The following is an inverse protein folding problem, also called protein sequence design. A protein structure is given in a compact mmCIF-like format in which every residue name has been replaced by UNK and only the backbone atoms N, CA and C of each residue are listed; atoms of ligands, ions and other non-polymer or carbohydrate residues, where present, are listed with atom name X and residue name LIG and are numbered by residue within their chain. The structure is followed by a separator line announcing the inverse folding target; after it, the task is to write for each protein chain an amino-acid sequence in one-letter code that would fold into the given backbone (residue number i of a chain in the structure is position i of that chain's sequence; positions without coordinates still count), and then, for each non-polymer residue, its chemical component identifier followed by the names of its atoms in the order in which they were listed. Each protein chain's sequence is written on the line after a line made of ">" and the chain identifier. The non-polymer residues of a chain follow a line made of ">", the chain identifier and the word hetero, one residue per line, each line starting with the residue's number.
data_IF_713853915386
#
_entry.id   IF_713853915386
#
_cell.length_a   1.000
_cell.length_b   1.000
_cell.length_c   1.000
_cell.angle_alpha   90.00
_cell.angle_beta   90.00
_cell.angle_gamma   90.00
#
_symmetry.space_group_name_H-M   'P 1'
#
loop_
_entity.id
_entity.type
_entity.pdbx_description
1 polymer ?
#
# COMPACT_ATOMS: atom_id res chain seq x y z
N UNK A 1 -26.01 -20.20 44.60
CA UNK A 1 -26.23 -19.00 43.30
C UNK A 1 -25.11 -19.22 42.83
N UNK A 2 -24.99 -19.19 41.42
CA UNK A 2 -24.05 -19.50 40.60
C UNK A 2 -22.67 -19.23 40.53
N UNK A 3 -21.63 -20.14 40.31
CA UNK A 3 -20.47 -19.82 39.47
C UNK A 3 -20.35 -20.12 38.16
N UNK A 4 -20.10 -18.93 37.02
CA UNK A 4 -19.07 -19.16 36.29
C UNK A 4 -18.15 -18.23 35.54
N UNK A 5 -17.10 -18.17 35.98
CA UNK A 5 -15.94 -17.72 35.70
C UNK A 5 -15.23 -18.16 34.28
N UNK A 6 -15.56 -17.66 32.77
CA UNK A 6 -15.76 -17.41 31.49
C UNK A 6 -14.03 -17.12 31.48
N UNK A 7 -12.98 -18.22 31.55
CA UNK A 7 -12.33 -18.51 30.99
C UNK A 7 -12.26 -17.78 29.46
N UNK A 8 -12.36 -16.63 28.97
CA UNK A 8 -11.86 -16.14 26.97
C UNK A 8 -10.53 -16.68 26.75
N UNK A 9 -10.51 -17.78 26.57
CA UNK A 9 -8.63 -17.75 26.17
C UNK A 9 -8.86 -16.92 24.79
N UNK A 10 -7.74 -16.56 24.14
CA UNK A 10 -7.69 -16.06 23.03
C UNK A 10 -7.92 -17.03 21.96
N UNK A 11 -8.36 -16.99 21.02
CA UNK A 11 -8.49 -17.78 19.55
C UNK A 11 -7.76 -17.17 18.69
N UNK A 12 -6.35 -17.39 18.91
CA UNK A 12 -5.66 -17.23 17.98
C UNK A 12 -5.90 -18.01 17.02
N UNK A 13 -6.59 -18.37 16.17
CA UNK A 13 -6.91 -19.11 14.76
C UNK A 13 -5.96 -18.64 13.61
N UNK A 14 -4.77 -18.46 13.91
CA UNK A 14 -3.35 -18.50 12.81
C UNK A 14 -3.63 -19.88 12.15
N UNK A 15 -4.77 -19.64 10.27
CA UNK A 15 -4.74 -20.24 9.72
C UNK A 15 -3.37 -21.17 8.84
N UNK A 16 -3.25 -22.11 9.19
CA UNK A 16 -1.36 -23.02 8.51
C UNK A 16 -1.62 -23.05 7.29
N UNK A 17 -2.20 -21.75 6.44
CA UNK A 17 -2.43 -22.38 5.08
C UNK A 17 -1.60 -21.10 4.31
N UNK A 18 -0.70 -21.14 3.95
CA UNK A 18 0.17 -19.92 3.14
C UNK A 18 -0.41 -19.14 2.82
N UNK A 19 -0.71 -17.22 3.61
CA UNK A 19 -1.57 -16.66 2.64
C UNK A 19 -0.30 -15.65 1.45
N UNK A 20 -1.22 -16.37 0.41
CA UNK A 20 -0.20 -15.61 -0.50
C UNK A 20 -0.19 -14.63 -0.73
N UNK A 21 0.68 -13.22 -0.13
CA UNK A 21 0.12 -12.20 -0.53
C UNK A 21 0.45 -11.56 -1.51
N UNK A 22 -0.09 -10.66 -1.68
CA UNK A 22 0.00 -9.46 -3.20
C UNK A 22 1.11 -9.51 -3.10
N UNK A 23 1.99 -9.24 -4.56
CA UNK A 23 3.70 -8.95 -4.73
C UNK A 23 4.05 -8.68 -6.15
N UNK A 24 4.54 -7.27 -6.50
CA UNK A 24 5.00 -6.99 -7.40
C UNK A 24 6.37 -6.56 -7.53
N UNK A 25 7.06 -7.19 -8.51
CA UNK A 25 8.48 -6.68 -8.57
C UNK A 25 8.68 -5.42 -9.49
N UNK A 26 9.58 -4.51 -8.80
CA UNK A 26 9.14 -2.82 -9.75
C UNK A 26 10.42 -2.79 -10.21
N UNK A 27 11.38 -2.13 -10.70
CA UNK A 27 12.22 -1.20 -11.42
C UNK A 27 12.26 0.48 -11.11
N UNK A 28 13.30 0.88 -10.69
CA UNK A 28 13.38 2.30 -11.16
C UNK A 28 13.61 2.63 -12.32
N UNK A 29 13.54 3.02 -13.11
CA UNK A 29 14.00 3.41 -14.70
C UNK A 29 15.23 4.20 -14.48
N UNK A 30 16.58 4.49 -15.12
CA UNK A 30 16.34 3.81 -16.29
C UNK A 30 17.60 2.21 -15.82
N UNK A 31 18.10 2.03 -14.56
CA UNK A 31 19.09 1.66 -14.29
C UNK A 31 18.83 0.99 -12.90
N UNK A 32 17.78 1.08 -12.30
CA UNK A 32 17.69 0.57 -10.82
C UNK A 32 17.37 -0.93 -10.65
N UNK A 33 17.84 -1.54 -9.97
CA UNK A 33 18.37 -3.14 -9.65
C UNK A 33 16.25 -3.64 -9.21
N UNK A 34 15.99 -4.58 -10.08
CA UNK A 34 14.65 -5.18 -9.67
C UNK A 34 14.08 -5.14 -8.05
N UNK A 35 13.20 -4.75 -7.34
CA UNK A 35 12.89 -4.78 -6.29
C UNK A 35 11.64 -5.65 -5.70
N UNK A 36 11.30 -6.64 -4.90
CA UNK A 36 10.05 -7.04 -4.82
C UNK A 36 9.77 -6.19 -3.47
N UNK A 37 8.26 -5.77 -4.19
CA UNK A 37 7.21 -5.36 -3.04
C UNK A 37 6.32 -6.08 -2.29
N UNK A 38 5.55 -6.31 -1.63
CA UNK A 38 5.03 -7.00 -0.63
C UNK A 38 3.73 -6.14 0.09
N UNK A 39 2.32 -7.12 -0.27
CA UNK A 39 1.08 -6.69 0.68
C UNK A 39 0.77 -5.70 0.13
N UNK A 40 0.52 -4.70 1.01
CA UNK A 40 -0.41 -3.17 1.26
C UNK A 40 0.47 -2.44 0.08
N UNK A 41 2.23 -2.32 0.38
CA UNK A 41 3.01 -1.30 -0.24
C UNK A 41 2.93 -1.81 -1.74
N UNK A 42 3.05 -3.16 -2.15
CA UNK A 42 3.05 -3.44 -3.70
C UNK A 42 1.97 -3.08 -4.12
N UNK A 43 0.58 -3.45 -3.42
CA UNK A 43 -0.66 -2.82 -4.22
C UNK A 43 -0.72 -1.43 -4.30
N UNK A 44 -0.11 -0.61 -3.28
CA UNK A 44 -0.14 0.97 -3.37
C UNK A 44 0.70 1.24 -4.37
N UNK A 45 2.17 0.67 -4.69
CA UNK A 45 2.88 0.97 -5.92
C UNK A 45 2.45 0.58 -6.83
N UNK A 46 1.29 -0.44 -7.32
CA UNK A 46 0.65 -0.36 -8.54
C UNK A 46 -0.51 0.42 -8.97
N UNK A 47 -1.28 1.08 -7.73
CA UNK A 47 -2.14 1.67 -8.10
C UNK A 47 -1.32 3.36 -8.59
N UNK A 48 0.04 3.69 -7.95
CA UNK A 48 0.51 4.79 -7.88
C UNK A 48 0.95 5.01 -9.53
N UNK A 49 1.67 3.84 -9.85
CA UNK A 49 2.21 3.60 -11.13
C UNK A 49 0.22 3.91 -12.43
N UNK A 50 0.10 3.02 -12.18
CA UNK A 50 -1.63 2.66 -12.94
C UNK A 50 -1.80 4.21 -13.10
N UNK A 51 -2.31 4.85 -12.09
CA UNK A 51 -2.58 6.29 -11.93
C UNK A 51 -1.78 7.37 -12.68
N UNK A 52 -0.39 6.96 -12.48
CA UNK A 52 1.01 8.03 -13.15
C UNK A 52 0.67 9.47 -12.46
N UNK A 53 0.94 10.43 -13.65
CA UNK A 53 1.02 12.24 -12.94
C UNK A 53 -0.23 12.42 -12.05
N UNK A 54 -1.62 11.79 -12.25
CA UNK A 54 -2.72 12.23 -11.76
C UNK A 54 -2.62 11.33 -10.61
N UNK A 55 -1.61 10.91 -9.71
CA UNK A 55 -1.73 10.07 -8.43
C UNK A 55 -2.69 9.23 -8.12
N UNK A 56 -3.16 9.01 -6.85
CA UNK A 56 -3.74 8.36 -6.16
C UNK A 56 -4.35 9.21 -4.57
N UNK A 57 -5.62 8.81 -4.80
CA UNK A 57 -6.40 9.51 -3.60
C UNK A 57 -6.76 8.00 -2.80
N UNK A 58 -6.98 8.27 -1.15
CA UNK A 58 -8.06 7.79 -0.31
C UNK A 58 -9.66 7.57 -0.80
N UNK A 59 -10.05 8.46 -1.66
CA UNK A 59 -11.37 8.70 -2.42
C UNK A 59 -11.47 7.91 -3.58
N UNK A 60 -10.23 7.84 -4.63
CA UNK A 60 -10.87 6.77 -5.64
C UNK A 60 -10.08 5.70 -5.79
N UNK A 61 -9.24 5.62 -4.99
CA UNK A 61 -8.47 4.65 -4.53
C UNK A 61 -8.34 3.81 -3.14
N UNK A 62 -9.50 3.64 -2.71
CA UNK A 62 -9.94 2.90 -0.96
C UNK A 62 -8.76 2.01 -0.42
N UNK A 63 -8.12 2.56 0.01
CA UNK A 63 -7.26 1.71 1.04
C UNK A 63 -6.75 2.31 2.80
N UNK A 64 -6.58 1.45 3.48
CA UNK A 64 -6.72 1.56 5.13
C UNK A 64 -5.52 2.70 5.82
N UNK A 65 -4.67 2.69 5.46
CA UNK A 65 -3.62 3.48 5.65
C UNK A 65 -2.65 3.97 4.19
N UNK A 66 -3.00 4.77 3.68
CA UNK A 66 -2.73 5.33 2.65
C UNK A 66 -0.77 6.12 2.86
N UNK A 67 -1.04 6.64 3.88
CA UNK A 67 0.31 7.67 4.21
C UNK A 67 1.04 6.37 5.28
N UNK A 68 0.81 5.51 5.22
CA UNK A 68 1.58 3.90 6.19
C UNK A 68 2.43 3.47 4.61
N UNK A 69 1.81 3.22 3.58
CA UNK A 69 2.06 2.76 2.59
C UNK A 69 3.45 3.14 1.73
N UNK A 70 2.75 4.58 1.47
CA UNK A 70 4.00 5.63 1.18
C UNK A 70 5.29 5.89 1.88
N UNK A 71 5.14 6.21 3.19
CA UNK A 71 6.11 6.14 4.10
C UNK A 71 7.24 5.30 3.86
N UNK A 72 6.53 3.96 3.56
CA UNK A 72 7.23 2.67 3.08
C UNK A 72 7.95 2.54 2.15
N UNK A 73 7.37 2.71 1.22
CA UNK A 73 7.87 3.14 -0.53
C UNK A 73 9.41 4.10 -0.38
N UNK A 74 8.55 5.64 0.79
CA UNK A 74 9.99 6.90 0.01
C UNK A 74 11.10 5.58 1.20
N UNK A 75 10.90 5.16 2.42
CA UNK A 75 11.83 4.97 2.94
C UNK A 75 12.96 3.22 1.61
N UNK A 76 12.01 2.96 0.88
CA UNK A 76 12.29 2.08 -0.54
C UNK A 76 13.27 2.50 -1.31
N UNK A 77 13.51 4.03 -1.21
CA UNK A 77 14.23 5.02 -1.93
C UNK A 77 12.98 5.70 -3.28
N UNK A 78 11.86 5.29 -3.67
CA UNK A 78 10.78 5.87 -3.95
C UNK A 78 10.52 7.52 -4.06
N UNK A 79 10.27 8.20 -5.04
CA UNK A 79 10.02 9.49 -4.66
C UNK A 79 8.67 9.97 -4.80
N UNK A 80 8.01 10.73 -4.13
CA UNK A 80 6.45 10.28 -4.01
C UNK A 80 6.26 11.41 -3.28
N UNK A 81 5.79 12.37 -4.14
CA UNK A 81 4.57 13.48 -3.58
C UNK A 81 3.34 13.69 -2.68
N UNK A 82 3.13 13.86 -2.00
CA UNK A 82 1.91 14.08 -0.79
C UNK A 82 1.41 15.94 -1.44
N UNK A 83 0.59 16.00 -2.08
CA UNK A 83 -0.30 16.64 -1.96
C UNK A 83 -1.72 16.99 -0.98
N UNK A 84 -1.55 18.05 -0.57
CA UNK A 84 -3.17 17.77 0.47
C UNK A 84 -4.37 18.70 -0.54
N UNK A 85 -5.20 17.80 -0.72
CA UNK A 85 -6.63 18.12 -1.86
C UNK A 85 -7.62 18.72 -0.25
N UNK A 86 -7.84 19.53 -0.11
CA UNK A 86 -9.40 20.21 0.54
C UNK A 86 -10.29 19.24 -0.17
N UNK A 87 -11.08 18.94 0.53
CA UNK A 87 -12.74 18.46 0.35
C UNK A 87 -13.90 18.33 1.29
N UNK A 88 -15.00 19.25 1.17
CA UNK A 88 -16.25 19.76 1.35
C UNK A 88 -17.28 18.82 2.07
N UNK A 89 -18.54 19.14 2.26
CA UNK A 89 -19.43 18.63 2.86
C UNK A 89 -19.76 18.52 4.58
N UNK A 90 -20.67 17.64 5.10
CA UNK A 90 -21.14 17.83 6.64
C UNK A 90 -19.26 17.62 7.08
N UNK A 91 -18.73 16.74 6.71
CA UNK A 91 -16.61 16.42 6.97
C UNK A 91 -15.87 16.50 6.63
N UNK A 92 -16.34 18.30 6.04
CA UNK A 92 -15.07 19.14 5.25
C UNK A 92 -13.41 18.45 6.31
N UNK A 93 -12.92 18.46 5.29
CA UNK A 93 -11.01 18.13 5.42
C UNK A 93 -10.06 18.05 4.69
N UNK A 94 -9.07 18.06 5.14
CA UNK A 94 -8.16 17.58 3.58
C UNK A 94 -7.74 16.03 3.77
N UNK A 95 -7.57 15.59 2.26
CA UNK A 95 -6.82 14.63 2.27
C UNK A 95 -5.67 14.45 0.89
N UNK A 96 -4.65 13.15 1.62
CA UNK A 96 -3.69 13.01 0.74
C UNK A 96 -3.97 12.72 -0.51
N UNK A 97 -3.21 13.54 -1.72
CA UNK A 97 -2.94 12.92 -2.89
C UNK A 97 -1.25 12.53 -3.40
N UNK A 98 -1.48 11.13 -3.36
CA UNK A 98 -0.15 10.59 -3.81
C UNK A 98 0.32 10.87 -5.25
N UNK A 99 1.39 11.26 -5.52
CA UNK A 99 1.78 11.52 -7.07
C UNK A 99 3.46 10.54 -6.81
N UNK A 100 3.68 9.46 -7.93
CA UNK A 100 4.90 9.28 -8.13
C UNK A 100 5.80 9.69 -8.97
N UNK A 101 6.49 10.21 -8.35
CA UNK A 101 7.24 10.97 -9.32
C UNK A 101 8.80 9.98 -10.11
N UNK A 102 9.46 8.99 -9.60
CA UNK A 102 10.43 7.89 -9.70
C UNK A 102 9.30 7.45 -11.36
N UNK A 103 10.17 7.07 -12.08
CA UNK A 103 9.66 6.33 -13.22
C UNK A 103 9.77 4.70 -12.82
N UNK A 104 8.63 4.17 -12.74
CA UNK A 104 8.71 2.69 -12.34
C UNK A 104 8.00 1.79 -13.48
N UNK A 105 8.57 0.74 -13.79
CA UNK A 105 8.50 -0.54 -14.36
C UNK A 105 7.88 -1.37 -13.37
N UNK A 106 6.72 -1.82 -13.79
CA UNK A 106 6.38 -3.24 -12.94
C UNK A 106 6.56 -4.37 -13.88
N UNK A 107 7.72 -5.27 -13.07
CA UNK A 107 8.13 -6.47 -14.60
C UNK A 107 7.42 -7.65 -14.11
N UNK A 108 6.87 -8.13 -15.33
CA UNK A 108 6.16 -9.50 -14.92
C UNK A 108 6.87 -10.94 -14.52
N UNK A 109 5.83 -11.49 -13.46
CA UNK A 109 6.57 -12.54 -12.33
C UNK A 109 8.08 -13.39 -12.49
N UNK A 110 7.79 -13.35 -14.26
CA UNK A 110 9.05 -14.60 -14.95
C UNK A 110 10.53 -14.03 -15.20
N UNK A 111 10.72 -12.45 -14.71
CA UNK A 111 11.61 -11.53 -14.96
C UNK A 111 12.22 -11.24 -13.54
N UNK A 112 12.09 -11.98 -12.23
CA UNK A 112 12.20 -12.00 -11.18
C UNK A 112 13.19 -13.02 -10.52
N UNK A 113 13.96 -13.78 -11.24
CA UNK A 113 14.64 -14.89 -10.97
C UNK A 113 15.72 -14.76 -10.91
#
# INVERSE_FOLDING_TARGET
>A
MNRIAGDMSPTNTLSATSSKKFTVTVRVEPDGTPMRLEGRVAWAMKQLVDAGKSGCTPVTHPGPRWADYVYKAKKLGFVIETKHEPHGGPFAGHHGRYVLHSEVSILPEEQAA
#
